data_IF_055145086279
#
_entry.id   IF_055145086279
#
_cell.length_a   1.000
_cell.length_b   1.000
_cell.length_c   1.000
_cell.angle_alpha   90.00
_cell.angle_beta   90.00
_cell.angle_gamma   90.00
#
_symmetry.space_group_name_H-M   'P 1'
#
loop_
_entity.id
_entity.type
_entity.pdbx_description
1 polymer ?
#
# COMPACT_ATOMS: atom_id res chain seq x y z
N UNK A 1 20.32 3.56 19.14
CA UNK A 1 18.53 3.39 18.36
C UNK A 1 18.59 2.85 17.27
N UNK A 2 17.86 1.96 16.66
CA UNK A 2 17.73 1.36 15.44
C UNK A 2 16.62 1.71 14.58
N UNK A 3 15.84 1.92 14.83
CA UNK A 3 14.26 2.96 15.15
C UNK A 3 14.07 3.80 14.19
N UNK A 4 15.20 4.69 13.46
CA UNK A 4 14.67 5.53 12.50
C UNK A 4 14.58 4.67 11.23
N UNK A 5 15.38 3.76 10.95
CA UNK A 5 15.15 3.01 9.34
C UNK A 5 13.56 2.27 9.88
N UNK A 6 13.10 1.94 10.86
CA UNK A 6 12.10 1.15 10.58
C UNK A 6 10.61 2.33 10.36
N UNK A 7 11.11 3.73 10.75
CA UNK A 7 10.00 4.55 9.98
C UNK A 7 10.30 4.95 8.95
N UNK A 8 11.47 4.72 8.28
CA UNK A 8 11.80 5.17 6.97
C UNK A 8 10.68 5.10 5.99
N UNK A 9 9.90 6.02 5.40
CA UNK A 9 9.17 5.27 4.08
C UNK A 9 9.35 4.87 2.89
N UNK A 10 9.07 3.86 2.87
CA UNK A 10 9.63 2.73 1.14
C UNK A 10 8.19 2.32 0.81
N UNK A 11 8.50 2.55 -0.68
CA UNK A 11 7.47 2.88 -1.69
C UNK A 11 8.12 1.19 -2.51
N UNK A 12 7.48 0.44 -3.13
CA UNK A 12 7.89 -0.68 -4.09
C UNK A 12 6.47 -0.45 -5.25
N UNK A 13 7.14 0.10 -6.18
CA UNK A 13 6.36 0.26 -7.40
C UNK A 13 6.12 -1.00 -7.78
N UNK A 14 5.15 -0.99 -8.70
CA UNK A 14 4.19 -2.41 -9.48
C UNK A 14 5.19 -3.37 -8.84
N UNK A 15 4.63 -3.51 -7.01
CA UNK A 15 5.08 -4.78 -6.42
C UNK A 15 4.91 -6.30 -6.54
N UNK A 16 3.55 -6.51 -7.47
CA UNK A 16 3.78 -7.92 -7.92
C UNK A 16 2.99 -8.91 -6.68
N UNK A 17 3.39 -9.86 -6.00
CA UNK A 17 3.32 -10.69 -5.15
C UNK A 17 3.94 -10.23 -4.17
N UNK A 18 4.67 -8.93 -3.53
CA UNK A 18 5.50 -8.29 -2.76
C UNK A 18 6.73 -8.78 -2.46
N UNK A 19 7.65 -9.87 -3.23
CA UNK A 19 9.00 -10.76 -3.05
C UNK A 19 10.32 -10.05 -2.65
N UNK A 20 9.71 -8.25 -2.90
CA UNK A 20 10.71 -7.33 -2.60
C UNK A 20 10.76 -6.71 -1.29
N UNK A 21 9.43 -7.43 -1.08
CA UNK A 21 8.73 -6.29 0.14
C UNK A 21 8.56 -7.52 2.04
N UNK A 22 8.40 -8.71 0.97
CA UNK A 22 8.43 -9.91 2.43
C UNK A 22 9.27 -10.88 1.30
N UNK A 23 10.22 -11.72 1.60
CA UNK A 23 10.71 -12.57 0.67
C UNK A 23 10.72 -13.87 1.48
N UNK A 24 9.27 -14.45 1.34
CA UNK A 24 8.81 -15.59 1.43
C UNK A 24 9.29 -16.93 0.81
N UNK A 25 9.85 -16.60 -0.48
CA UNK A 25 10.04 -17.54 -0.96
C UNK A 25 11.20 -17.50 -2.02
N UNK A 26 11.63 -17.60 -2.78
CA UNK A 26 12.74 -17.74 -3.90
C UNK A 26 11.36 -17.83 -5.18
N UNK A 27 11.83 -16.46 -6.39
CA UNK A 27 11.08 -16.10 -7.00
C UNK A 27 11.36 -17.06 -8.28
N UNK A 28 12.08 -18.02 -8.28
CA UNK A 28 12.37 -18.29 -9.72
C UNK A 28 12.13 -20.28 -9.34
N UNK A 29 12.55 -20.37 -8.02
CA UNK A 29 11.99 -22.06 -7.96
C UNK A 29 11.31 -22.11 -6.59
N UNK A 30 10.43 -21.22 -6.38
CA UNK A 30 9.27 -21.27 -5.22
C UNK A 30 9.91 -22.12 -3.83
N UNK A 31 10.76 -22.59 -3.54
CA UNK A 31 11.56 -22.25 -2.38
C UNK A 31 11.23 -21.88 -1.44
N UNK A 32 10.64 -22.18 -0.31
CA UNK A 32 10.38 -20.93 1.14
C UNK A 32 11.66 -21.03 1.29
N UNK A 33 12.13 -19.27 1.73
CA UNK A 33 13.03 -19.22 2.49
C UNK A 33 12.57 -18.93 3.98
N UNK A 34 13.55 -18.92 5.09
CA UNK A 34 13.91 -19.05 6.54
C UNK A 34 13.63 -17.83 6.29
N UNK A 35 12.91 -17.24 7.97
CA UNK A 35 12.24 -16.18 8.55
C UNK A 35 14.07 -15.28 8.37
N UNK A 36 14.96 -15.82 9.43
CA UNK A 36 16.52 -15.64 9.43
C UNK A 36 17.13 -15.16 7.93
N UNK A 37 17.14 -15.57 6.86
CA UNK A 37 17.31 -15.45 5.78
C UNK A 37 16.46 -14.14 4.99
N UNK A 38 15.25 -13.91 5.18
CA UNK A 38 14.54 -12.87 4.35
C UNK A 38 14.97 -11.95 4.82
N UNK A 39 15.19 -10.88 3.59
CA UNK A 39 16.17 -9.79 3.01
C UNK A 39 14.83 -8.68 2.41
N UNK A 40 13.90 -8.88 2.56
CA UNK A 40 12.63 -8.00 1.89
C UNK A 40 12.64 -6.93 2.81
N UNK A 41 12.19 -5.81 2.27
CA UNK A 41 12.16 -4.56 3.02
C UNK A 41 11.65 -4.39 4.10
N UNK A 42 10.75 -4.87 4.64
CA UNK A 42 9.20 -5.33 5.51
C UNK A 42 10.28 -6.23 6.57
N UNK A 43 10.80 -7.26 5.94
CA UNK A 43 12.01 -8.63 6.44
C UNK A 43 12.46 -7.98 7.65
N UNK A 44 13.40 -6.78 6.63
CA UNK A 44 14.76 -6.04 7.43
C UNK A 44 14.08 -5.35 9.06
N UNK A 45 12.68 -4.61 8.86
CA UNK A 45 12.14 -3.64 9.54
C UNK A 45 11.62 -4.58 10.71
N UNK A 46 11.22 -5.92 10.61
CA UNK A 46 10.83 -6.53 11.44
C UNK A 46 11.73 -6.74 12.47
N UNK A 47 12.43 -7.91 11.54
CA UNK A 47 14.17 -8.46 12.14
C UNK A 47 14.70 -6.82 13.23
N UNK A 48 14.97 -5.77 12.50
CA UNK A 48 15.30 -4.76 13.50
C UNK A 48 14.24 -4.59 14.83
N UNK A 49 12.78 -4.52 14.38
CA UNK A 49 12.26 -4.39 15.81
C UNK A 49 12.41 -5.97 16.81
N UNK A 50 12.06 -6.96 16.02
CA UNK A 50 12.72 -8.41 17.15
C UNK A 50 13.54 -8.18 18.16
N UNK A 51 14.65 -7.50 17.29
CA UNK A 51 16.25 -7.45 18.03
C UNK A 51 16.35 -6.66 19.43
N UNK A 52 15.40 -5.36 19.03
CA UNK A 52 15.54 -4.01 19.98
C UNK A 52 14.13 -4.11 20.68
N UNK A 53 13.15 -5.19 20.75
CA UNK A 53 12.33 -4.95 21.93
C UNK A 53 12.28 -6.48 22.29
N UNK A 54 11.64 -6.23 24.03
CA UNK A 54 11.77 -7.37 24.71
C UNK A 54 10.38 -7.83 25.36
N UNK A 55 9.50 -7.12 25.15
CA UNK A 55 8.04 -7.21 25.51
C UNK A 55 7.31 -7.32 24.22
N UNK A 56 6.13 -8.06 23.85
CA UNK A 56 5.06 -8.20 23.16
C UNK A 56 4.44 -6.97 22.66
N UNK A 57 4.17 -5.93 23.90
CA UNK A 57 3.41 -4.60 23.76
C UNK A 57 4.91 -3.82 22.99
N UNK A 58 5.61 -3.68 23.30
CA UNK A 58 6.81 -2.92 22.39
C UNK A 58 6.85 -3.43 21.07
N UNK A 59 6.79 -4.58 20.95
CA UNK A 59 6.93 -5.14 19.65
C UNK A 59 6.06 -4.83 18.58
N UNK A 60 5.17 -5.01 19.14
CA UNK A 60 3.50 -4.37 18.66
C UNK A 60 3.26 -3.20 17.81
N UNK A 61 4.10 -1.75 18.83
CA UNK A 61 3.92 -0.60 18.20
C UNK A 61 5.07 -0.45 17.29
N UNK A 62 6.27 -1.05 17.39
CA UNK A 62 7.13 -0.82 16.26
C UNK A 62 7.20 -1.74 15.05
N UNK A 63 6.01 -2.96 15.09
CA UNK A 63 5.67 -3.47 13.99
C UNK A 63 4.51 -2.80 13.20
N UNK A 64 4.26 -2.12 14.33
CA UNK A 64 3.12 -1.08 13.62
C UNK A 64 3.62 -0.20 12.69
N UNK A 65 4.57 0.33 13.39
CA UNK A 65 5.39 1.72 12.79
C UNK A 65 6.03 0.96 11.21
N UNK A 66 6.41 -0.34 11.30
CA UNK A 66 7.45 -1.08 9.95
C UNK A 66 6.12 -0.75 9.58
N UNK A 67 5.06 -1.36 9.47
CA UNK A 67 3.82 -1.46 7.98
C UNK A 67 3.34 -0.05 7.27
N UNK A 68 3.78 0.95 8.88
CA UNK A 68 2.86 2.15 8.61
C UNK A 68 3.74 2.93 7.68
N UNK A 69 5.11 2.77 7.46
CA UNK A 69 6.26 3.03 6.87
C UNK A 69 6.42 2.31 5.59
N UNK A 70 6.30 1.17 5.54
CA UNK A 70 6.02 0.44 3.71
C UNK A 70 4.98 0.79 3.20
N UNK A 71 4.76 1.15 1.72
CA UNK A 71 3.75 1.17 0.48
C UNK A 71 4.02 0.46 -0.78
N UNK A 72 3.11 0.01 -1.06
CA UNK A 72 2.86 -0.39 -2.92
C UNK A 72 2.59 -0.34 -3.38
N UNK A 73 2.24 -0.10 -4.92
CA UNK A 73 0.77 -0.56 -5.61
C UNK A 73 1.64 -1.44 -6.51
N UNK A 74 0.43 -1.89 -7.03
CA UNK A 74 0.18 -2.91 -8.07
C UNK A 74 -1.34 -2.56 -8.91
N UNK A 75 -0.89 -3.46 -10.16
CA UNK A 75 -1.58 -2.97 -11.25
C UNK A 75 -3.09 -3.97 -11.44
N UNK A 76 -2.27 -5.37 -11.04
CA UNK A 76 -2.85 -6.30 -11.34
C UNK A 76 -3.64 -6.91 -9.98
N UNK A 77 -4.64 -7.21 -9.98
CA UNK A 77 -5.91 -7.77 -9.14
C UNK A 77 -4.98 -8.43 -7.87
N UNK A 78 -5.14 -9.62 -8.75
CA UNK A 78 -4.86 -11.04 -8.21
C UNK A 78 -3.68 -10.99 -7.19
N UNK A 79 -2.25 -10.46 -7.79
CA UNK A 79 -1.03 -10.13 -7.67
C UNK A 79 -1.41 -9.05 -6.37
N UNK A 80 -2.21 -8.14 -5.98
CA UNK A 80 -2.46 -7.31 -4.97
C UNK A 80 -2.57 -8.20 -3.60
N UNK A 81 -3.86 -9.05 -4.22
CA UNK A 81 -4.11 -9.83 -3.11
C UNK A 81 -3.23 -10.89 -2.22
N UNK A 82 -2.61 -11.43 -3.08
CA UNK A 82 -1.51 -12.35 -2.60
C UNK A 82 -0.22 -11.32 -2.00
N UNK A 83 -0.03 -10.15 -2.23
CA UNK A 83 0.86 -9.28 -1.92
C UNK A 83 0.33 -8.75 -0.35
N UNK A 84 -1.11 -8.47 0.05
CA UNK A 84 -1.44 -8.45 1.09
C UNK A 84 -1.41 -9.72 2.08
N UNK A 85 -2.06 -10.09 1.79
CA UNK A 85 -1.84 -12.03 2.06
C UNK A 85 -0.10 -12.25 2.72
N UNK A 86 0.49 -12.08 1.32
CA UNK A 86 2.16 -12.31 2.24
C UNK A 86 2.50 -11.53 3.36
N UNK A 87 2.11 -10.00 3.58
CA UNK A 87 2.47 -9.01 4.45
C UNK A 87 1.57 -9.80 5.58
N UNK A 88 1.11 -9.74 5.81
CA UNK A 88 -0.10 -10.48 6.72
C UNK A 88 0.26 -11.60 7.49
N UNK A 89 0.82 -12.55 6.74
CA UNK A 89 1.15 -13.83 6.71
C UNK A 89 2.56 -13.73 7.90
N UNK A 90 3.67 -12.81 7.00
CA UNK A 90 4.68 -12.67 7.38
C UNK A 90 4.70 -11.68 9.43
N UNK A 91 3.87 -10.76 9.82
CA UNK A 91 3.33 -10.50 10.51
C UNK A 91 3.24 -11.26 11.55
N UNK A 92 2.35 -12.37 11.03
CA UNK A 92 2.02 -13.75 12.28
C UNK A 92 3.01 -14.35 12.49
N UNK A 93 4.52 -14.96 11.41
CA UNK A 93 5.42 -15.51 11.51
C UNK A 93 6.28 -14.77 12.40
N UNK A 94 6.76 -13.14 12.35
CA UNK A 94 7.77 -12.64 13.03
C UNK A 94 7.05 -12.64 14.49
N UNK A 95 6.16 -12.26 14.81
CA UNK A 95 5.25 -12.58 16.25
C UNK A 95 5.71 -13.95 17.00
N UNK A 96 5.07 -14.76 16.60
CA UNK A 96 5.25 -16.14 16.63
C UNK A 96 6.66 -16.65 16.69
N UNK A 97 7.59 -16.65 15.75
CA UNK A 97 9.01 -16.73 16.33
C UNK A 97 9.69 -15.66 17.19
N UNK A 98 9.11 -14.68 17.73
CA UNK A 98 9.79 -14.10 18.89
C UNK A 98 8.95 -14.77 20.56
N UNK A 99 7.61 -14.87 20.11
CA UNK A 99 7.23 -14.81 21.05
C UNK A 99 6.71 -16.56 21.65
N UNK A 100 6.87 -17.32 20.69
CA UNK A 100 6.32 -18.59 20.87
C UNK A 100 4.91 -18.74 20.70
N UNK A 101 3.90 -17.65 20.27
CA UNK A 101 2.65 -18.00 20.15
C UNK A 101 1.87 -16.75 19.06
N UNK A 102 0.76 -17.19 18.80
CA UNK A 102 0.28 -16.35 17.88
C UNK A 102 -0.43 -15.12 18.15
N UNK A 103 -0.24 -13.80 17.67
CA UNK A 103 -0.87 -12.14 18.17
C UNK A 103 -2.23 -12.50 18.15
N UNK A 104 -2.81 -11.68 18.96
CA UNK A 104 -4.19 -11.62 19.24
C UNK A 104 -5.06 -11.21 17.91
N UNK A 105 -6.39 -11.71 17.98
CA UNK A 105 -7.03 -11.36 16.39
C UNK A 105 -6.74 -9.85 16.36
N UNK A 106 -7.45 -8.48 17.30
CA UNK A 106 -7.50 -7.56 17.41
C UNK A 106 -5.88 -6.98 16.30
N UNK A 107 -4.40 -7.34 16.93
CA UNK A 107 -3.77 -6.94 16.28
C UNK A 107 -3.20 -7.17 14.82
N UNK A 108 -3.76 -8.84 14.72
CA UNK A 108 -3.92 -8.97 13.18
C UNK A 108 -5.03 -7.83 12.22
N UNK A 109 -5.95 -7.79 12.94
CA UNK A 109 -6.81 -7.03 12.35
C UNK A 109 -6.53 -5.50 12.11
N UNK A 110 -5.43 -4.99 12.75
CA UNK A 110 -4.97 -3.56 12.88
C UNK A 110 -3.84 -3.75 11.75
N UNK A 111 -3.31 -4.31 11.93
CA UNK A 111 -1.80 -4.73 10.70
C UNK A 111 -2.68 -5.02 9.35
N UNK A 112 -4.03 -5.88 9.38
CA UNK A 112 -4.73 -5.63 7.43
C UNK A 112 -4.80 -4.84 7.38
N UNK A 113 -5.51 -4.01 8.63
CA UNK A 113 -6.47 -2.75 8.35
C UNK A 113 -5.29 -1.50 7.41
N UNK A 114 -3.70 -1.49 8.13
CA UNK A 114 -2.63 -0.75 7.85
C UNK A 114 -2.69 -1.16 6.41
N UNK A 115 -2.14 -2.12 6.25
CA UNK A 115 -2.09 -2.92 5.06
C UNK A 115 -2.81 -2.23 3.59
N UNK A 116 -4.28 -2.37 4.10
CA UNK A 116 -5.39 -2.00 2.97
C UNK A 116 -5.27 -0.72 2.37
N UNK A 117 -4.84 0.32 2.91
CA UNK A 117 -4.14 1.35 3.00
C UNK A 117 -3.00 1.40 2.73
N UNK A 118 -1.92 0.96 2.79
CA UNK A 118 -0.70 1.21 2.34
C UNK A 118 -0.55 0.29 1.17
N UNK A 119 -1.18 -0.84 0.58
CA UNK A 119 -1.24 -1.36 -0.73
C UNK A 119 -2.67 -1.19 -1.53
N UNK A 120 -2.08 -1.06 -2.47
CA UNK A 120 -3.19 -0.77 -3.13
C UNK A 120 -3.34 -1.01 -4.52
N UNK A 121 -4.67 -1.17 -5.70
CA UNK A 121 -4.69 -1.23 -6.89
C UNK A 121 -4.20 0.02 -7.45
N UNK A 122 -3.38 0.65 -8.21
CA UNK A 122 -3.15 1.97 -8.76
C UNK A 122 -2.55 1.42 -10.35
N UNK A 123 -2.99 2.52 -11.54
CA UNK A 123 -2.11 2.50 -12.55
C UNK A 123 -1.02 3.60 -12.03
N UNK A 124 0.22 2.88 -12.15
CA UNK A 124 1.22 4.10 -11.49
C UNK A 124 1.94 5.12 -12.41
N UNK A 125 1.07 5.38 -13.93
CA UNK A 125 1.61 5.98 -14.77
C UNK A 125 0.56 7.08 -14.23
N UNK A 126 -0.78 7.24 -14.15
CA UNK A 126 -2.03 7.99 -13.99
C UNK A 126 -2.33 8.17 -12.70
N UNK A 127 -1.83 7.95 -12.14
CA UNK A 127 -2.17 7.59 -10.26
C UNK A 127 -3.76 7.30 -10.41
N UNK A 128 -4.43 6.62 -11.02
CA UNK A 128 -5.88 6.26 -10.94
C UNK A 128 -6.03 4.95 -10.52
N UNK A 129 -6.88 4.14 -10.55
CA UNK A 129 -7.42 3.07 -10.47
C UNK A 129 -7.33 2.63 -11.69
N UNK A 130 -6.48 1.32 -12.23
CA UNK A 130 -6.74 0.94 -13.66
C UNK A 130 -8.23 0.63 -14.04
N UNK A 131 -8.01 1.36 -15.32
CA UNK A 131 -9.65 1.25 -16.33
C UNK A 131 -10.14 2.25 -15.88
N UNK A 132 -10.12 3.17 -14.76
CA UNK A 132 -11.68 3.96 -14.12
C UNK A 132 -11.46 5.37 -14.73
N UNK A 133 -10.41 5.40 -15.84
CA UNK A 133 -11.41 6.84 -16.67
C UNK A 133 -12.12 6.21 -17.99
N UNK A 134 -12.83 6.99 -17.94
CA UNK A 134 -14.03 6.25 -18.80
C UNK A 134 -14.44 7.98 -19.72
N UNK A 135 -14.67 7.43 -20.88
CA UNK A 135 -15.48 8.88 -21.74
C UNK A 135 -15.99 9.29 -21.46
N UNK A 136 -16.29 10.74 -21.65
CA UNK A 136 -17.04 11.88 -20.65
C UNK A 136 -18.46 12.09 -22.08
N UNK A 137 -19.71 11.57 -21.61
CA UNK A 137 -20.62 12.32 -22.35
C UNK A 137 -21.45 13.54 -22.21
N UNK A 138 -21.04 14.46 -22.47
CA UNK A 138 -22.12 15.97 -22.84
C UNK A 138 -23.25 16.13 -23.58
N UNK A 139 -24.66 16.37 -23.38
CA UNK A 139 -25.07 17.03 -24.24
C UNK A 139 -25.20 18.35 -24.31
N UNK A 140 -24.47 18.96 -25.45
CA UNK A 140 -24.91 20.08 -26.04
C UNK A 140 -26.26 20.27 -26.75
N UNK A 141 -26.54 21.05 -26.31
CA UNK A 141 -27.95 21.88 -26.38
C UNK A 141 -27.79 22.60 -28.12
N UNK A 142 -28.25 22.30 -29.15
CA UNK A 142 -28.16 23.66 -30.14
C UNK A 142 -29.79 23.41 -30.47
N UNK A 143 -29.61 24.76 -30.83
CA UNK A 143 -30.79 25.44 -31.79
C UNK A 143 -31.95 24.53 -31.91
N UNK A 144 -31.40 23.51 -32.79
CA UNK A 144 -32.27 22.86 -33.71
C UNK A 144 -32.11 21.05 -33.03
N UNK A 145 -31.85 21.00 -31.76
CA UNK A 145 -31.71 19.74 -30.82
C UNK A 145 -30.82 19.46 -30.36
N UNK A 146 -30.93 18.33 -29.21
CA UNK A 146 -29.59 17.88 -28.97
C UNK A 146 -28.12 17.06 -29.33
N UNK A 147 -27.56 17.50 -29.23
CA UNK A 147 -25.66 16.25 -29.75
C UNK A 147 -25.51 15.59 -28.62
N UNK A 148 -25.18 14.66 -28.67
CA UNK A 148 -24.21 14.23 -27.86
C UNK A 148 -22.64 14.47 -28.07
N UNK A 149 -22.13 15.07 -27.37
CA UNK A 149 -20.29 15.34 -27.87
C UNK A 149 -19.62 14.07 -26.35
N UNK A 150 -19.01 13.61 -27.38
CA UNK A 150 -18.10 12.37 -26.69
C UNK A 150 -16.83 12.40 -26.58
N UNK A 151 -16.37 12.65 -25.10
CA UNK A 151 -14.71 13.33 -25.23
C UNK A 151 -14.23 12.34 -24.65
N UNK A 152 -12.96 12.02 -24.50
CA UNK A 152 -11.91 11.03 -24.04
C UNK A 152 -11.75 11.70 -22.71
N UNK A 153 -11.41 10.76 -21.73
CA UNK A 153 -10.73 11.64 -20.84
C UNK A 153 -9.45 12.57 -20.83
N UNK A 154 -9.62 13.87 -20.35
CA UNK A 154 -8.44 15.27 -21.04
C UNK A 154 -7.18 14.70 -20.32
N UNK A 155 -7.06 14.00 -19.05
CA UNK A 155 -5.95 13.44 -18.81
C UNK A 155 -5.13 12.40 -19.50
N UNK A 156 -6.13 11.57 -20.00
CA UNK A 156 -5.28 10.20 -20.94
C UNK A 156 -5.37 11.10 -22.54
N UNK A 157 -5.68 12.51 -22.85
CA UNK A 157 -5.57 12.11 -24.15
C UNK A 157 -4.12 13.55 -24.43
N UNK A 158 -3.73 14.07 -23.04
CA UNK A 158 -2.79 14.67 -22.93
C UNK A 158 -1.78 14.57 -22.06
N UNK A 159 -1.71 13.65 -21.61
CA UNK A 159 -0.51 12.73 -20.93
C UNK A 159 -0.76 13.68 -19.56
N UNK A 160 -1.57 14.30 -18.97
CA UNK A 160 -1.49 15.18 -17.91
C UNK A 160 -2.28 13.81 -16.68
N UNK A 161 -1.66 13.45 -15.56
CA UNK A 161 -1.77 12.95 -14.56
C UNK A 161 -3.00 13.86 -13.64
N UNK A 162 -2.77 15.09 -13.52
CA UNK A 162 -4.18 15.53 -12.29
C UNK A 162 -5.45 16.00 -13.21
N UNK A 163 -5.17 15.44 -14.86
CA UNK A 163 -6.83 15.86 -15.45
C UNK A 163 -7.51 14.22 -15.63
N UNK A 164 -7.32 13.69 -15.32
CA UNK A 164 -7.96 12.37 -15.30
C UNK A 164 -8.96 11.88 -14.52
N UNK A 165 -10.42 12.02 -15.08
CA UNK A 165 -11.67 11.59 -14.46
C UNK A 165 -11.80 10.36 -14.20
N UNK A 166 -10.75 9.58 -13.91
CA UNK A 166 -10.43 7.85 -13.29
C UNK A 166 -10.54 8.33 -11.58
N UNK A 167 -11.38 7.47 -11.36
CA UNK A 167 -10.99 7.47 -9.62
C UNK A 167 -9.27 7.48 -9.29
N UNK A 168 -8.70 8.54 -8.71
CA UNK A 168 -7.61 8.43 -7.82
C UNK A 168 -7.54 7.67 -6.45
N UNK A 169 -5.79 7.40 -6.61
CA UNK A 169 -5.99 5.99 -5.64
C UNK A 169 -5.56 7.23 -4.30
N UNK A 170 -5.99 6.81 -3.28
CA UNK A 170 -5.48 7.30 -2.17
C UNK A 170 -4.80 6.61 -0.81
N UNK A 171 -4.01 7.21 -0.51
CA UNK A 171 -3.06 6.71 0.59
C UNK A 171 -3.45 7.18 1.88
N UNK A 172 -3.03 6.56 3.23
CA UNK A 172 -2.63 7.31 4.22
C UNK A 172 -1.38 7.71 4.60
N UNK A 173 -1.46 8.86 5.33
CA UNK A 173 -0.24 9.47 5.89
C UNK A 173 -0.26 9.32 7.52
N UNK A 174 -0.26 8.51 7.87
CA UNK A 174 -0.14 7.87 9.39
C UNK A 174 0.24 9.15 10.46
N UNK A 175 1.33 9.74 10.27
CA UNK A 175 2.46 11.12 11.03
C UNK A 175 0.99 12.05 11.24
N UNK A 176 0.35 12.72 9.97
CA UNK A 176 -1.04 13.76 9.75
C UNK A 176 -1.76 13.13 10.59
N UNK A 177 -2.67 14.62 11.16
CA UNK A 177 -3.75 14.62 11.71
C UNK A 177 -4.67 14.77 9.89
N UNK A 178 -5.81 14.16 10.28
CA UNK A 178 -6.86 14.78 8.97
C UNK A 178 -8.12 15.73 9.55
N UNK A 179 -7.46 16.66 9.06
CA UNK A 179 -8.17 18.00 9.34
C UNK A 179 -9.79 17.67 9.88
N UNK A 180 -10.62 16.79 8.99
CA UNK A 180 -11.90 16.85 9.17
C UNK A 180 -12.14 15.47 10.29
N UNK A 181 -11.19 15.18 10.76
CA UNK A 181 -11.61 14.02 11.92
C UNK A 181 -11.28 13.88 12.99
N UNK A 182 -10.01 14.59 12.89
CA UNK A 182 -9.00 15.32 14.08
C UNK A 182 -8.26 14.16 14.56
N UNK A 183 -7.90 12.37 13.85
CA UNK A 183 -7.65 11.68 13.95
C UNK A 183 -5.98 11.48 13.21
N UNK A 184 -5.30 10.51 13.99
CA UNK A 184 -3.84 10.59 13.08
C UNK A 184 -4.37 9.67 11.72
N UNK A 185 -3.70 9.77 10.68
CA UNK A 185 -3.73 9.22 9.15
C UNK A 185 -4.58 9.73 8.07
N UNK A 186 -4.18 10.75 8.32
CA UNK A 186 -4.99 11.93 6.90
C UNK A 186 -4.33 10.94 5.64
N UNK A 187 -5.90 10.48 4.93
CA UNK A 187 -5.93 10.49 3.47
C UNK A 187 -5.58 11.54 2.38
N UNK A 188 -4.45 10.80 1.60
CA UNK A 188 -4.27 11.97 0.54
C UNK A 188 -4.57 11.31 -1.02
N UNK A 189 -4.36 12.23 -2.11
CA UNK A 189 -4.14 11.08 -3.25
C UNK A 189 -2.51 11.38 -3.22
N UNK A 190 -2.80 10.24 -3.67
CA UNK A 190 -1.19 9.89 -4.37
C UNK A 190 -0.27 10.59 -5.19
N UNK A 191 -1.12 10.88 -6.47
CA UNK A 191 -0.54 12.44 -7.09
C UNK A 191 -0.43 13.11 -6.53
N UNK A 192 -0.71 13.74 -5.36
CA UNK A 192 -0.46 15.07 -4.59
C UNK A 192 0.72 14.93 -4.01
N UNK A 193 1.88 13.55 -3.81
CA UNK A 193 3.06 13.71 -3.30
C UNK A 193 4.05 13.77 -4.58
N UNK A 194 3.78 13.78 -5.73
CA UNK A 194 4.40 14.18 -7.07
C UNK A 194 4.66 15.38 -7.31
N UNK A 195 5.75 16.50 -6.70
CA UNK A 195 5.86 18.06 -7.04
C UNK A 195 6.18 17.89 -8.81
#
# INVERSE_FOLDING_TARGET
MAFPYVRDNRLEITCGEAPYIVSRYDTTTGAAIPIEQRIGILDRKLRIVSENTETSGEWLEWAQEAYKSTYAYEWQGDNLLIARETMLVTFIEYYQQKFGKRPLLKSINYIAYIISWNVWQMDGLKGVVPNSCGERRTLVYELFGTKEDVSQCEGCAKDDIRRHNGTYCLIKDWRAKDPKTGKMGKRIRFIDLIK
#
